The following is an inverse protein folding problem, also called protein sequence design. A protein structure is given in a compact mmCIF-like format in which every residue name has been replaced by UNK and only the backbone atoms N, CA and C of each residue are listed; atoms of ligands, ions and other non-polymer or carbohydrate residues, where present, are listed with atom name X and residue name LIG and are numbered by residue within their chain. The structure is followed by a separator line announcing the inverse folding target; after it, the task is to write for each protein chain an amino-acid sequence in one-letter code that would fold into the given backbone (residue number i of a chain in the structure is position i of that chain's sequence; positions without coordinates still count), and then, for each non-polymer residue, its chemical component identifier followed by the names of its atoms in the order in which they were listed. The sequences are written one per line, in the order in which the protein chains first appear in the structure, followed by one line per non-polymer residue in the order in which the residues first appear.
data_IF_374718626002
#
_entry.id   IF_374718626002
#
_cell.length_a   1.000
_cell.length_b   1.000
_cell.length_c   1.000
_cell.angle_alpha   90.00
_cell.angle_beta   90.00
_cell.angle_gamma   90.00
#
_symmetry.space_group_name_H-M   'P 1'
#
loop_
_entity.id
_entity.type
_entity.pdbx_description
1 polymer ?
2 non-polymer ?
3 water ?
#
# COMPACT_ATOMS: atom_id res chain seq x y z
N UNK A 12 -18.24 -2.14 1.22
CA UNK A 12 -17.78 -0.92 0.57
C UNK A 12 -16.27 -0.78 0.50
N UNK A 13 -15.55 -1.90 0.61
CA UNK A 13 -14.10 -1.88 0.54
C UNK A 13 -13.66 -2.22 -0.88
N UNK A 14 -12.80 -1.39 -1.45
CA UNK A 14 -12.17 -1.64 -2.73
C UNK A 14 -10.67 -1.82 -2.50
N UNK A 15 -10.04 -2.56 -3.39
CA UNK A 15 -8.61 -2.74 -3.33
C UNK A 15 -8.22 -4.05 -3.95
N UNK A 16 -6.92 -4.26 -4.04
CA UNK A 16 -6.44 -5.46 -4.72
C UNK A 16 -5.03 -5.76 -4.23
N UNK A 17 -4.55 -6.95 -4.58
CA UNK A 17 -3.16 -7.30 -4.35
C UNK A 17 -2.53 -7.77 -5.65
N UNK A 18 -1.19 -7.75 -5.67
CA UNK A 18 -0.45 -8.20 -6.83
C UNK A 18 -0.37 -9.71 -6.97
N UNK A 19 -0.84 -10.47 -5.96
CA UNK A 19 -0.83 -11.93 -6.05
C UNK A 19 -1.91 -12.46 -5.11
N UNK A 20 -3.06 -12.77 -5.67
CA UNK A 20 -4.19 -13.25 -4.86
C UNK A 20 -3.94 -14.62 -4.28
N UNK A 21 -2.93 -15.36 -4.76
CA UNK A 21 -2.56 -16.60 -4.10
C UNK A 21 -2.06 -16.34 -2.70
N UNK A 22 -1.50 -15.16 -2.46
CA UNK A 22 -0.88 -14.83 -1.18
C UNK A 22 -1.72 -13.87 -0.35
N UNK A 23 -2.31 -12.86 -0.99
CA UNK A 23 -3.02 -11.79 -0.28
C UNK A 23 -4.30 -11.48 -1.02
N UNK A 24 -5.40 -11.36 -0.28
CA UNK A 24 -6.63 -10.79 -0.80
C UNK A 24 -7.06 -9.63 0.10
N UNK A 25 -7.84 -8.73 -0.47
CA UNK A 25 -8.32 -7.53 0.22
C UNK A 25 -9.84 -7.62 0.31
N UNK A 26 -10.38 -7.20 1.44
CA UNK A 26 -11.82 -7.29 1.62
C UNK A 26 -12.27 -6.62 2.91
N UNK A 27 -13.42 -7.07 3.41
CA UNK A 27 -13.98 -6.52 4.64
C UNK A 27 -13.58 -7.39 5.83
N UNK A 28 -13.41 -6.74 6.98
CA UNK A 28 -12.89 -7.42 8.17
C UNK A 28 -13.85 -8.46 8.69
N UNK A 29 -13.31 -9.63 9.01
CA UNK A 29 -14.07 -10.71 9.63
C UNK A 29 -13.08 -11.64 10.35
N UNK A 30 -12.50 -11.15 11.44
CA UNK A 30 -11.56 -11.94 12.23
C UNK A 30 -12.00 -11.90 13.67
N UNK A 31 -12.58 -12.99 14.16
CA UNK A 31 -13.16 -12.99 15.50
C UNK A 31 -12.10 -12.88 16.59
N UNK A 32 -10.86 -13.29 16.30
CA UNK A 32 -9.79 -13.19 17.29
C UNK A 32 -9.21 -11.80 17.37
N UNK A 33 -9.27 -11.03 16.28
CA UNK A 33 -8.77 -9.65 16.25
C UNK A 33 -9.79 -8.78 15.56
N UNK A 34 -10.95 -8.57 16.16
CA UNK A 34 -12.02 -7.84 15.47
C UNK A 34 -11.72 -6.35 15.42
N UNK A 35 -12.46 -5.66 14.56
CA UNK A 35 -12.36 -4.22 14.46
C UNK A 35 -11.92 -3.75 13.08
N UNK A 36 -12.40 -2.58 12.67
CA UNK A 36 -12.05 -2.04 11.37
C UNK A 36 -12.92 -2.59 10.26
N UNK A 37 -12.74 -2.02 9.08
CA UNK A 37 -13.53 -2.47 7.93
C UNK A 37 -12.59 -2.91 6.82
N UNK A 38 -11.78 -1.99 6.30
CA UNK A 38 -10.81 -2.39 5.27
C UNK A 38 -9.87 -3.44 5.85
N UNK A 39 -9.66 -4.52 5.10
CA UNK A 39 -9.01 -5.69 5.70
C UNK A 39 -8.18 -6.45 4.67
N UNK A 40 -7.29 -7.29 5.21
CA UNK A 40 -6.38 -8.11 4.43
C UNK A 40 -6.50 -9.55 4.88
N UNK A 41 -6.44 -10.48 3.92
CA UNK A 41 -6.43 -11.91 4.18
C UNK A 41 -5.14 -12.50 3.63
N UNK A 42 -4.43 -13.25 4.48
CA UNK A 42 -3.28 -14.01 4.01
C UNK A 42 -3.81 -15.31 3.42
N UNK A 43 -4.07 -15.30 2.11
CA UNK A 43 -4.54 -16.47 1.41
C UNK A 43 -3.49 -17.58 1.37
N UNK A 44 -2.23 -17.23 1.60
CA UNK A 44 -1.19 -18.24 1.69
C UNK A 44 -1.35 -19.11 2.93
N UNK A 45 -2.18 -18.68 3.88
CA UNK A 45 -2.39 -19.41 5.12
C UNK A 45 -3.67 -20.21 5.06
N UNK A 46 -3.72 -21.28 5.84
CA UNK A 46 -4.95 -22.03 6.00
C UNK A 46 -5.82 -21.48 7.11
N UNK A 47 -7.11 -21.81 7.05
CA UNK A 47 -8.03 -21.38 8.08
C UNK A 47 -7.56 -21.89 9.45
N UNK A 48 -7.73 -21.11 10.52
CA UNK A 48 -8.40 -19.81 10.60
C UNK A 48 -7.52 -18.62 10.27
N UNK A 49 -6.26 -18.86 9.90
CA UNK A 49 -5.33 -17.77 9.72
C UNK A 49 -5.44 -17.09 8.36
N UNK A 50 -6.37 -17.52 7.50
CA UNK A 50 -6.70 -16.75 6.31
C UNK A 50 -7.90 -15.84 6.53
N UNK A 51 -8.32 -15.62 7.77
CA UNK A 51 -9.38 -14.68 8.05
C UNK A 51 -9.01 -13.30 7.53
N UNK A 52 -10.00 -12.55 7.09
CA UNK A 52 -9.79 -11.14 6.76
C UNK A 52 -9.69 -10.33 8.04
N UNK A 53 -8.57 -9.63 8.21
CA UNK A 53 -8.28 -8.88 9.42
C UNK A 53 -8.21 -7.39 9.10
N UNK A 54 -8.95 -6.59 9.86
CA UNK A 54 -8.97 -5.16 9.60
C UNK A 54 -7.59 -4.53 9.77
N UNK A 55 -7.26 -3.62 8.85
CA UNK A 55 -5.98 -2.91 8.96
C UNK A 55 -5.89 -2.12 10.26
N UNK A 56 -7.01 -1.54 10.74
CA UNK A 56 -6.95 -0.81 12.01
C UNK A 56 -6.73 -1.74 13.19
N UNK A 57 -7.19 -2.99 13.08
CA UNK A 57 -6.88 -3.99 14.08
C UNK A 57 -5.40 -4.36 14.05
N UNK A 58 -4.85 -4.62 12.85
CA UNK A 58 -3.43 -4.89 12.73
C UNK A 58 -2.60 -3.73 13.24
N UNK A 59 -3.06 -2.49 12.99
CA UNK A 59 -2.38 -1.31 13.49
C UNK A 59 -2.31 -1.31 15.01
N UNK A 60 -3.43 -1.62 15.65
CA UNK A 60 -3.41 -1.78 17.11
C UNK A 60 -2.42 -2.83 17.60
N UNK A 61 -2.40 -3.99 16.93
CA UNK A 61 -1.45 -5.03 17.31
C UNK A 61 -0.01 -4.56 17.10
N UNK A 62 0.25 -3.83 16.01
CA UNK A 62 1.59 -3.32 15.77
C UNK A 62 2.00 -2.31 16.84
N UNK A 63 1.04 -1.53 17.34
CA UNK A 63 1.32 -0.63 18.45
C UNK A 63 1.65 -1.40 19.72
N UNK A 64 0.83 -2.40 20.06
CA UNK A 64 0.94 -3.05 21.37
C UNK A 64 2.11 -4.02 21.46
N UNK A 65 2.57 -4.59 20.35
CA UNK A 65 3.59 -5.64 20.41
C UNK A 65 4.97 -5.12 20.04
N UNK A 66 5.19 -3.81 20.18
CA UNK A 66 6.47 -3.24 19.80
C UNK A 66 7.63 -3.87 20.54
N UNK A 67 7.43 -4.27 21.80
CA UNK A 67 8.53 -4.88 22.56
C UNK A 67 8.90 -6.25 22.00
N UNK A 68 8.00 -6.87 21.22
CA UNK A 68 8.26 -8.17 20.61
C UNK A 68 8.67 -8.06 19.16
N UNK A 69 8.79 -6.84 18.61
CA UNK A 69 9.32 -6.66 17.28
C UNK A 69 8.41 -5.93 16.31
N UNK A 70 7.13 -5.73 16.61
CA UNK A 70 6.35 -4.88 15.71
C UNK A 70 6.78 -3.43 15.89
N UNK A 71 6.31 -2.58 14.97
CA UNK A 71 6.47 -1.16 15.20
C UNK A 71 5.29 -0.42 14.59
N UNK A 72 5.01 0.76 15.13
CA UNK A 72 4.00 1.65 14.59
C UNK A 72 4.54 3.06 14.74
N UNK A 73 4.60 3.79 13.63
CA UNK A 73 5.28 5.07 13.57
C UNK A 73 4.53 6.05 12.67
N UNK A 74 4.40 7.30 13.10
CA UNK A 74 3.91 8.34 12.21
C UNK A 74 5.11 8.90 11.45
N UNK A 75 5.05 8.88 10.12
CA UNK A 75 6.08 9.42 9.26
C UNK A 75 5.49 10.62 8.54
N UNK A 76 6.13 11.78 8.67
CA UNK A 76 5.66 12.98 7.99
C UNK A 76 6.36 13.13 6.64
N UNK A 77 5.58 13.31 5.59
CA UNK A 77 6.07 13.71 4.27
C UNK A 77 5.40 15.04 3.96
N UNK A 78 6.20 16.09 3.82
CA UNK A 78 5.62 17.42 3.69
C UNK A 78 4.76 17.73 4.89
N UNK A 79 3.52 18.14 4.64
CA UNK A 79 2.57 18.43 5.71
C UNK A 79 1.66 17.25 6.02
N UNK A 80 1.92 16.09 5.44
CA UNK A 80 1.03 14.94 5.57
C UNK A 80 1.65 13.86 6.44
N UNK A 81 0.82 13.15 7.17
CA UNK A 81 1.27 12.09 8.04
C UNK A 81 0.80 10.75 7.50
N UNK A 82 1.70 9.78 7.50
CA UNK A 82 1.39 8.41 7.13
C UNK A 82 1.74 7.52 8.32
N UNK A 83 0.77 6.74 8.77
CA UNK A 83 1.02 5.89 9.93
C UNK A 83 1.48 4.53 9.41
N UNK A 84 2.69 4.09 9.79
CA UNK A 84 3.33 2.92 9.21
C UNK A 84 3.43 1.83 10.26
N UNK A 85 2.89 0.65 9.92
CA UNK A 85 2.91 -0.53 10.77
C UNK A 85 3.85 -1.57 10.18
N UNK A 86 4.71 -2.10 11.03
CA UNK A 86 5.61 -3.20 10.69
C UNK A 86 5.25 -4.39 11.57
N UNK A 87 4.93 -5.51 10.94
CA UNK A 87 4.57 -6.72 11.68
C UNK A 87 5.40 -7.89 11.16
N UNK A 88 6.46 -8.28 11.86
CA UNK A 88 7.25 -9.44 11.44
C UNK A 88 6.71 -10.71 12.06
N UNK A 89 6.96 -11.84 11.37
CA UNK A 89 6.44 -13.10 11.87
C UNK A 89 7.00 -13.42 13.24
N UNK A 90 8.20 -12.92 13.57
CA UNK A 90 8.83 -13.19 14.85
C UNK A 90 8.09 -12.55 16.03
N UNK A 91 7.26 -11.54 15.77
CA UNK A 91 6.54 -10.88 16.85
C UNK A 91 5.22 -11.55 17.20
N UNK A 92 4.72 -12.41 16.32
CA UNK A 92 3.44 -13.08 16.50
C UNK A 92 3.64 -14.41 17.21
N UNK A 93 2.58 -14.97 17.79
CA UNK A 93 2.71 -16.28 18.48
C UNK A 93 3.15 -17.36 17.51
N UNK A 94 3.74 -18.45 18.00
CA UNK A 94 4.21 -19.51 17.09
C UNK A 94 3.14 -20.04 16.15
N UNK A 95 1.89 -20.09 16.63
CA UNK A 95 0.79 -20.56 15.79
C UNK A 95 0.60 -19.72 14.54
N UNK A 96 1.17 -18.52 14.51
CA UNK A 96 1.02 -17.57 13.42
C UNK A 96 2.10 -17.68 12.37
N UNK A 97 2.90 -18.75 12.39
CA UNK A 97 3.99 -18.90 11.41
C UNK A 97 3.56 -18.62 9.97
N UNK A 98 2.38 -19.11 9.56
CA UNK A 98 1.97 -18.97 8.17
C UNK A 98 1.58 -17.54 7.79
N UNK A 99 1.51 -16.62 8.75
CA UNK A 99 1.03 -15.29 8.43
C UNK A 99 2.10 -14.39 7.84
N UNK A 100 3.37 -14.78 7.90
CA UNK A 100 4.36 -13.98 7.19
C UNK A 100 4.63 -12.62 7.82
N UNK A 101 4.99 -11.68 6.96
CA UNK A 101 5.54 -10.38 7.34
C UNK A 101 4.78 -9.29 6.61
N UNK A 102 4.43 -8.22 7.33
CA UNK A 102 3.70 -7.08 6.77
C UNK A 102 4.45 -5.78 6.98
N UNK A 103 4.37 -4.89 5.99
CA UNK A 103 4.56 -3.45 6.20
C UNK A 103 3.38 -2.75 5.56
N UNK A 104 2.66 -1.91 6.30
CA UNK A 104 1.58 -1.18 5.64
C UNK A 104 1.43 0.20 6.23
N UNK A 105 0.82 1.08 5.45
CA UNK A 105 0.63 2.45 5.85
C UNK A 105 -0.84 2.81 5.75
N UNK A 106 -1.22 3.79 6.57
CA UNK A 106 -2.50 4.46 6.52
C UNK A 106 -2.29 5.89 6.07
N UNK A 107 -3.15 6.38 5.18
CA UNK A 107 -3.10 7.77 4.71
C UNK A 107 -3.78 8.64 5.77
N UNK A 108 -2.98 9.31 6.59
CA UNK A 108 -3.53 10.17 7.64
C UNK A 108 -4.47 9.38 8.53
N UNK A 109 -5.64 9.93 8.80
CA UNK A 109 -6.69 9.22 9.52
C UNK A 109 -7.78 8.71 8.59
N UNK A 110 -7.54 8.74 7.28
CA UNK A 110 -8.51 8.24 6.32
C UNK A 110 -8.47 6.71 6.30
N UNK A 111 -9.60 6.11 5.92
CA UNK A 111 -9.69 4.65 5.84
C UNK A 111 -9.13 4.20 4.48
N UNK A 112 -7.82 4.40 4.33
CA UNK A 112 -7.08 4.10 3.11
C UNK A 112 -5.73 3.54 3.53
N UNK A 113 -5.42 2.32 3.07
CA UNK A 113 -4.25 1.59 3.48
C UNK A 113 -3.52 1.04 2.26
N UNK A 114 -2.22 0.89 2.41
CA UNK A 114 -1.38 0.42 1.31
C UNK A 114 -0.20 -0.33 1.91
N UNK A 115 0.19 -1.44 1.32
CA UNK A 115 1.26 -2.17 1.99
C UNK A 115 1.77 -3.35 1.20
N UNK A 116 2.57 -4.14 1.90
CA UNK A 116 3.24 -5.27 1.33
C UNK A 116 3.28 -6.42 2.33
N UNK A 117 3.67 -7.57 1.80
CA UNK A 117 3.72 -8.84 2.51
C UNK A 117 4.80 -9.71 1.90
N UNK A 118 5.40 -10.56 2.71
CA UNK A 118 6.19 -11.66 2.16
C UNK A 118 6.20 -12.79 3.17
N UNK A 119 6.50 -13.99 2.65
CA UNK A 119 6.40 -15.21 3.43
C UNK A 119 7.45 -15.26 4.54
N UNK A 120 7.12 -15.97 5.62
CA UNK A 120 8.13 -16.24 6.63
C UNK A 120 9.31 -16.98 6.00
N UNK A 121 10.52 -16.51 6.31
CA UNK A 121 11.73 -17.07 5.77
C UNK A 121 12.17 -16.47 4.45
N UNK A 122 11.35 -15.60 3.87
CA UNK A 122 11.64 -14.91 2.62
C UNK A 122 12.16 -13.50 2.92
N UNK A 123 12.48 -12.77 1.86
CA UNK A 123 12.73 -11.34 1.92
C UNK A 123 11.83 -10.67 0.90
N UNK A 124 11.77 -9.33 0.88
CA UNK A 124 11.00 -8.64 -0.17
C UNK A 124 11.53 -8.88 -1.58
N UNK A 125 12.70 -9.48 -1.75
CA UNK A 125 13.17 -9.89 -3.07
C UNK A 125 12.64 -11.25 -3.51
N UNK A 126 12.01 -11.99 -2.60
CA UNK A 126 11.49 -13.31 -2.92
C UNK A 126 10.21 -13.25 -3.73
N UNK A 127 9.91 -14.37 -4.39
CA UNK A 127 8.71 -14.47 -5.22
C UNK A 127 7.44 -14.17 -4.43
N UNK A 128 7.45 -14.43 -3.12
CA UNK A 128 6.26 -14.19 -2.31
C UNK A 128 5.99 -12.72 -2.06
N UNK A 129 6.89 -11.82 -2.46
CA UNK A 129 6.67 -10.40 -2.21
C UNK A 129 5.40 -9.92 -2.92
N UNK A 130 4.44 -9.44 -2.13
CA UNK A 130 3.11 -9.11 -2.62
C UNK A 130 2.76 -7.71 -2.13
N UNK A 131 2.15 -6.90 -3.00
CA UNK A 131 1.76 -5.55 -2.61
C UNK A 131 0.26 -5.40 -2.78
N UNK A 132 -0.32 -4.48 -2.03
CA UNK A 132 -1.78 -4.38 -1.98
C UNK A 132 -2.19 -2.98 -1.55
N UNK A 133 -3.46 -2.68 -1.77
CA UNK A 133 -4.07 -1.48 -1.19
C UNK A 133 -5.53 -1.77 -0.92
N UNK A 134 -6.13 -0.96 -0.05
CA UNK A 134 -7.52 -1.13 0.37
C UNK A 134 -8.09 0.18 0.89
N UNK A 135 -9.35 0.44 0.58
CA UNK A 135 -9.97 1.62 1.14
C UNK A 135 -11.47 1.58 1.10
N UNK A 136 -12.08 2.43 1.91
CA UNK A 136 -13.53 2.58 1.99
C UNK A 136 -13.99 3.55 0.91
N UNK A 137 -14.86 3.09 0.03
CA UNK A 137 -15.32 3.92 -1.09
C UNK A 137 -16.69 4.54 -0.86
N UNK A 138 -17.25 4.39 0.36
CA UNK A 138 -18.65 4.75 0.62
C UNK A 138 -18.98 6.16 0.16
N UNK A 139 -18.08 7.12 0.38
CA UNK A 139 -18.39 8.52 0.07
C UNK A 139 -17.42 9.12 -0.94
N UNK A 140 -16.79 8.30 -1.77
CA UNK A 140 -15.87 8.82 -2.77
C UNK A 140 -16.60 9.65 -3.82
N UNK A 141 -16.07 10.82 -4.11
CA UNK A 141 -16.46 11.58 -5.29
C UNK A 141 -15.19 12.04 -5.98
N UNK A 142 -15.20 12.03 -7.30
CA UNK A 142 -14.03 12.42 -8.08
C UNK A 142 -14.37 13.69 -8.84
N UNK A 143 -13.63 14.79 -8.65
CA UNK A 143 -13.87 15.99 -9.44
C UNK A 143 -13.76 15.68 -10.92
N UNK A 144 -14.54 16.40 -11.72
CA UNK A 144 -14.56 16.22 -13.16
C UNK A 144 -13.73 17.25 -13.91
N UNK A 145 -13.11 18.17 -13.18
CA UNK A 145 -12.36 19.25 -13.81
C UNK A 145 -11.35 19.78 -12.81
N UNK A 146 -10.32 20.43 -13.32
CA UNK A 146 -9.29 21.01 -12.49
C UNK A 146 -8.13 20.05 -12.23
N UNK A 147 -7.13 20.56 -11.52
CA UNK A 147 -5.92 19.82 -11.20
C UNK A 147 -5.69 19.87 -9.70
N UNK A 148 -5.23 18.76 -9.14
CA UNK A 148 -4.83 18.72 -7.73
C UNK A 148 -3.54 17.94 -7.61
N UNK A 149 -2.78 18.22 -6.56
CA UNK A 149 -1.62 17.38 -6.28
C UNK A 149 -1.84 16.60 -4.99
N UNK A 150 -1.08 15.52 -4.87
CA UNK A 150 -1.11 14.62 -3.73
C UNK A 150 0.29 14.42 -3.21
N UNK A 151 0.43 14.45 -1.88
CA UNK A 151 1.65 13.97 -1.22
C UNK A 151 1.53 12.46 -1.05
N UNK A 152 2.48 11.72 -1.60
CA UNK A 152 2.37 10.28 -1.74
C UNK A 152 3.54 9.60 -1.05
N UNK A 153 3.24 8.58 -0.25
CA UNK A 153 4.22 7.70 0.36
C UNK A 153 4.16 6.33 -0.31
N UNK A 154 5.32 5.71 -0.45
CA UNK A 154 5.40 4.38 -1.01
C UNK A 154 6.13 3.43 -0.08
N UNK A 155 5.67 2.18 -0.06
CA UNK A 155 6.29 1.10 0.69
C UNK A 155 6.90 0.11 -0.32
N UNK A 156 8.19 -0.15 -0.15
CA UNK A 156 8.95 -1.05 -1.03
C UNK A 156 10.00 -1.78 -0.18
N UNK A 157 9.60 -2.89 0.42
CA UNK A 157 10.53 -3.74 1.14
C UNK A 157 11.08 -3.19 2.44
N UNK A 158 10.36 -2.28 3.08
CA UNK A 158 10.83 -1.70 4.33
C UNK A 158 9.64 -1.08 5.05
N UNK A 159 9.65 -1.16 6.37
CA UNK A 159 8.77 -0.35 7.16
C UNK A 159 9.44 0.84 7.78
N UNK A 160 10.75 1.00 7.58
CA UNK A 160 11.50 2.11 8.14
C UNK A 160 11.81 3.20 7.12
N UNK A 161 12.08 2.82 5.88
CA UNK A 161 12.50 3.73 4.82
C UNK A 161 11.40 3.75 3.78
N UNK A 162 10.79 4.90 3.56
CA UNK A 162 9.69 5.03 2.61
C UNK A 162 10.17 5.70 1.33
N UNK A 163 9.38 5.51 0.27
CA UNK A 163 9.43 6.36 -0.91
C UNK A 163 8.51 7.56 -0.69
N UNK A 164 8.84 8.67 -1.34
CA UNK A 164 8.05 9.89 -1.17
C UNK A 164 8.02 10.65 -2.48
N UNK A 165 6.87 11.26 -2.77
CA UNK A 165 6.80 12.08 -3.96
C UNK A 165 5.47 12.79 -4.07
N UNK A 166 5.29 13.48 -5.18
CA UNK A 166 4.07 14.23 -5.44
C UNK A 166 3.46 13.71 -6.73
N UNK A 167 2.17 13.34 -6.68
CA UNK A 167 1.43 12.99 -7.89
C UNK A 167 0.50 14.13 -8.26
N UNK A 168 0.34 14.37 -9.56
CA UNK A 168 -0.54 15.39 -10.08
C UNK A 168 -1.71 14.72 -10.78
N UNK A 169 -2.92 15.02 -10.33
CA UNK A 169 -4.14 14.52 -10.94
C UNK A 169 -4.76 15.64 -11.75
N UNK A 170 -4.87 15.43 -13.05
CA UNK A 170 -5.63 16.31 -13.92
C UNK A 170 -6.98 15.63 -14.12
N UNK A 171 -7.98 16.13 -13.38
CA UNK A 171 -9.29 15.48 -13.35
C UNK A 171 -10.04 15.64 -14.66
N UNK A 172 -9.81 16.73 -15.38
CA UNK A 172 -10.48 16.94 -16.65
C UNK A 172 -9.89 16.09 -17.75
N UNK A 173 -8.57 15.91 -17.69
CA UNK A 173 -7.88 15.07 -18.66
C UNK A 173 -7.92 13.61 -18.28
N UNK A 174 -8.17 13.30 -17.01
CA UNK A 174 -8.11 11.92 -16.56
C UNK A 174 -6.70 11.38 -16.52
N UNK A 175 -5.74 12.17 -16.04
CA UNK A 175 -4.35 11.71 -15.96
C UNK A 175 -3.82 11.82 -14.54
N UNK A 176 -2.96 10.87 -14.19
CA UNK A 176 -2.22 10.90 -12.94
C UNK A 176 -0.74 10.76 -13.28
N UNK A 177 0.05 11.75 -12.87
CA UNK A 177 1.46 11.80 -13.23
C UNK A 177 2.30 11.97 -11.98
N UNK A 178 3.54 11.51 -12.04
CA UNK A 178 4.46 11.81 -10.96
C UNK A 178 5.42 10.70 -10.63
N UNK A 179 6.30 10.96 -9.66
CA UNK A 179 7.39 10.06 -9.33
C UNK A 179 7.56 9.98 -7.82
N UNK A 180 7.81 8.77 -7.33
CA UNK A 180 8.17 8.52 -5.94
C UNK A 180 9.65 8.22 -5.88
N UNK A 181 10.35 8.77 -4.89
CA UNK A 181 11.79 8.58 -4.76
C UNK A 181 12.16 8.35 -3.30
N UNK A 182 13.27 7.66 -3.10
CA UNK A 182 13.80 7.48 -1.76
C UNK A 182 15.16 6.84 -1.85
N UNK A 183 15.87 6.87 -0.73
CA UNK A 183 17.27 6.44 -0.69
C UNK A 183 17.50 5.14 0.06
N UNK A 184 16.47 4.56 0.67
CA UNK A 184 16.66 3.45 1.56
C UNK A 184 15.94 2.17 1.18
N UNK A 185 15.60 2.03 -0.10
CA UNK A 185 14.84 0.89 -0.59
C UNK A 185 15.43 0.39 -1.90
N UNK A 186 14.97 -0.78 -2.33
CA UNK A 186 15.45 -1.31 -3.61
C UNK A 186 15.13 -0.35 -4.74
N UNK A 187 13.92 0.17 -4.75
CA UNK A 187 13.52 1.22 -5.69
C UNK A 187 14.12 2.54 -5.24
N UNK A 188 14.82 3.21 -6.15
CA UNK A 188 15.24 4.59 -5.90
C UNK A 188 14.29 5.59 -6.53
N UNK A 189 13.59 5.18 -7.59
CA UNK A 189 12.67 6.08 -8.27
C UNK A 189 11.61 5.26 -8.98
N UNK A 190 10.37 5.71 -8.92
CA UNK A 190 9.23 5.01 -9.50
C UNK A 190 8.36 6.05 -10.18
N UNK A 191 8.26 6.01 -11.50
CA UNK A 191 7.52 7.01 -12.27
C UNK A 191 6.30 6.39 -12.90
N UNK A 192 5.15 7.05 -12.74
CA UNK A 192 3.95 6.67 -13.47
C UNK A 192 4.12 6.98 -14.95
N UNK A 193 3.58 6.10 -15.81
CA UNK A 193 3.69 6.23 -17.25
C UNK A 193 2.32 5.93 -17.86
N UNK A 194 1.64 6.96 -18.35
CA UNK A 194 0.35 6.73 -18.97
C UNK A 194 -0.76 6.32 -18.04
N UNK A 195 -0.64 6.65 -16.76
CA UNK A 195 -1.68 6.27 -15.80
C UNK A 195 -2.88 7.19 -16.01
N UNK A 196 -4.05 6.58 -16.16
CA UNK A 196 -5.20 7.31 -16.66
C UNK A 196 -6.46 6.78 -16.02
N UNK A 197 -7.49 7.64 -16.01
CA UNK A 197 -8.80 7.28 -15.49
C UNK A 197 -9.84 8.04 -16.30
N UNK A 198 -11.03 7.45 -16.39
CA UNK A 198 -12.14 8.14 -17.01
C UNK A 198 -12.52 9.31 -16.11
N UNK A 199 -12.54 10.54 -16.60
CA UNK A 199 -12.90 11.67 -15.73
C UNK A 199 -14.22 11.42 -15.01
N UNK A 200 -14.23 11.73 -13.72
CA UNK A 200 -15.39 11.49 -12.89
C UNK A 200 -15.46 10.11 -12.27
N UNK A 201 -14.50 9.23 -12.56
CA UNK A 201 -14.48 7.90 -11.98
C UNK A 201 -13.18 7.71 -11.20
N UNK A 202 -13.20 6.77 -10.27
CA UNK A 202 -12.11 6.63 -9.29
C UNK A 202 -10.95 5.74 -9.74
N UNK A 203 -11.18 4.75 -10.59
CA UNK A 203 -10.15 3.74 -10.86
C UNK A 203 -9.16 4.22 -11.92
N UNK A 204 -7.87 4.11 -11.62
CA UNK A 204 -6.85 4.44 -12.61
C UNK A 204 -5.92 3.26 -12.83
N UNK A 205 -5.31 3.24 -14.02
CA UNK A 205 -4.38 2.18 -14.38
C UNK A 205 -3.41 2.71 -15.43
N UNK A 206 -2.25 2.09 -15.47
CA UNK A 206 -1.26 2.49 -16.46
C UNK A 206 0.00 1.69 -16.30
N UNK A 207 1.11 2.25 -16.78
CA UNK A 207 2.41 1.62 -16.69
C UNK A 207 3.30 2.36 -15.69
N UNK A 208 4.50 1.83 -15.46
CA UNK A 208 5.44 2.49 -14.59
C UNK A 208 6.84 2.05 -14.94
N UNK A 209 7.79 2.91 -14.64
CA UNK A 209 9.20 2.61 -14.77
C UNK A 209 9.86 2.83 -13.42
N UNK A 210 10.86 2.04 -13.12
CA UNK A 210 11.56 2.17 -11.87
C UNK A 210 13.06 2.16 -12.13
N UNK A 211 13.77 2.86 -11.25
CA UNK A 211 15.21 2.73 -11.11
C UNK A 211 15.48 2.29 -9.69
N UNK A 212 16.66 1.69 -9.50
CA UNK A 212 17.06 1.26 -8.18
C UNK A 212 18.24 0.32 -8.24
N UNK A 213 18.31 -0.58 -7.25
CA UNK A 213 19.51 -1.39 -7.06
C UNK A 213 19.73 -2.41 -8.18
N UNK A 214 18.70 -2.72 -8.96
CA UNK A 214 18.81 -3.58 -10.12
C UNK A 214 18.83 -2.80 -11.43
N UNK A 215 18.95 -1.48 -11.35
CA UNK A 215 18.94 -0.67 -12.55
C UNK A 215 17.53 -0.38 -13.02
N UNK A 216 17.44 0.21 -14.22
CA UNK A 216 16.16 0.59 -14.78
C UNK A 216 15.32 -0.64 -15.11
N UNK A 217 14.03 -0.56 -14.83
CA UNK A 217 13.06 -1.63 -15.11
C UNK A 217 11.83 -0.96 -15.69
N UNK A 218 11.54 -1.25 -16.96
CA UNK A 218 10.41 -0.64 -17.67
C UNK A 218 9.18 -1.53 -17.67
N UNK A 219 9.13 -2.55 -16.81
CA UNK A 219 8.06 -3.54 -16.83
C UNK A 219 6.90 -3.21 -15.90
N UNK A 220 6.86 -2.00 -15.33
CA UNK A 220 5.87 -1.73 -14.29
C UNK A 220 4.46 -1.60 -14.84
N UNK A 221 3.50 -2.12 -14.07
CA UNK A 221 2.07 -1.86 -14.32
C UNK A 221 1.48 -1.36 -13.02
N UNK A 222 0.56 -0.41 -13.15
CA UNK A 222 0.00 0.33 -12.04
C UNK A 222 -1.50 0.17 -12.03
N UNK A 223 -2.07 -0.03 -10.84
CA UNK A 223 -3.51 0.10 -10.67
C UNK A 223 -3.78 0.72 -9.32
N UNK A 224 -4.83 1.54 -9.26
CA UNK A 224 -5.21 2.10 -7.99
C UNK A 224 -6.51 2.86 -8.15
N UNK A 225 -6.83 3.65 -7.12
CA UNK A 225 -8.01 4.49 -7.23
C UNK A 225 -7.97 5.64 -6.25
N UNK A 226 -8.78 6.65 -6.56
CA UNK A 226 -9.08 7.73 -5.64
C UNK A 226 -10.09 7.26 -4.59
N UNK A 227 -10.01 7.87 -3.41
CA UNK A 227 -10.89 7.57 -2.30
C UNK A 227 -11.33 8.88 -1.65
N UNK A 228 -12.54 8.88 -1.13
CA UNK A 228 -12.99 9.95 -0.25
C UNK A 228 -13.69 11.07 -0.98
N UNK A 229 -14.34 11.92 -0.18
CA UNK A 229 -14.99 13.10 -0.73
C UNK A 229 -13.97 13.95 -1.48
N UNK A 230 -14.32 14.32 -2.71
CA UNK A 230 -13.47 15.17 -3.54
C UNK A 230 -12.09 14.56 -3.74
N UNK A 231 -12.02 13.21 -3.76
CA UNK A 231 -10.78 12.48 -3.97
C UNK A 231 -9.70 12.92 -2.98
N UNK A 232 -10.08 12.95 -1.70
CA UNK A 232 -9.15 13.37 -0.66
C UNK A 232 -7.96 12.44 -0.49
N UNK A 233 -8.01 11.23 -1.07
CA UNK A 233 -6.88 10.31 -0.99
C UNK A 233 -6.78 9.52 -2.28
N UNK A 234 -5.65 8.83 -2.44
CA UNK A 234 -5.54 7.79 -3.46
C UNK A 234 -4.68 6.67 -2.90
N UNK A 235 -4.79 5.48 -3.50
CA UNK A 235 -3.87 4.41 -3.18
C UNK A 235 -3.75 3.50 -4.38
N UNK A 236 -2.68 2.74 -4.41
CA UNK A 236 -2.45 1.89 -5.57
C UNK A 236 -1.22 1.03 -5.39
N UNK A 237 -0.95 0.23 -6.41
CA UNK A 237 0.23 -0.63 -6.46
C UNK A 237 0.90 -0.49 -7.82
N UNK A 238 2.21 -0.75 -7.82
CA UNK A 238 3.00 -0.87 -9.03
C UNK A 238 3.75 -2.19 -8.93
N UNK A 239 3.60 -3.04 -9.94
CA UNK A 239 4.28 -4.32 -9.92
C UNK A 239 5.11 -4.51 -11.18
N UNK A 240 6.20 -5.25 -11.02
CA UNK A 240 7.25 -5.35 -12.00
C UNK A 240 7.64 -6.81 -12.20
N UNK A 241 8.28 -7.08 -13.34
CA UNK A 241 8.88 -8.39 -13.54
C UNK A 241 9.86 -8.71 -12.41
N UNK A 242 10.57 -7.69 -11.93
CA UNK A 242 11.46 -7.82 -10.77
C UNK A 242 10.64 -7.53 -9.52
N UNK A 243 10.31 -8.58 -8.77
CA UNK A 243 9.38 -8.39 -7.66
C UNK A 243 10.00 -7.56 -6.53
N UNK A 244 11.34 -7.42 -6.52
CA UNK A 244 11.98 -6.53 -5.56
C UNK A 244 11.46 -5.11 -5.67
N UNK A 245 11.02 -4.73 -6.87
CA UNK A 245 10.56 -3.38 -7.13
C UNK A 245 9.07 -3.18 -6.86
N UNK A 246 8.35 -4.25 -6.54
CA UNK A 246 6.92 -4.09 -6.28
C UNK A 246 6.69 -3.12 -5.12
N UNK A 247 5.76 -2.19 -5.32
CA UNK A 247 5.59 -1.06 -4.42
C UNK A 247 4.10 -0.81 -4.21
N UNK A 248 3.74 -0.46 -2.99
CA UNK A 248 2.39 0.03 -2.71
C UNK A 248 2.48 1.49 -2.33
N UNK A 249 1.46 2.27 -2.65
CA UNK A 249 1.53 3.68 -2.34
C UNK A 249 0.17 4.22 -1.91
N UNK A 250 0.22 5.30 -1.14
CA UNK A 250 -0.95 6.01 -0.69
C UNK A 250 -0.68 7.50 -0.67
N UNK A 251 -1.67 8.29 -1.05
CA UNK A 251 -1.49 9.72 -1.17
C UNK A 251 -2.64 10.47 -0.53
N UNK A 252 -2.30 11.62 0.02
CA UNK A 252 -3.26 12.56 0.58
C UNK A 252 -3.31 13.80 -0.30
N UNK A 253 -4.52 14.22 -0.64
CA UNK A 253 -4.69 15.41 -1.48
C UNK A 253 -4.18 16.64 -0.76
N UNK A 254 -3.35 17.42 -1.45
CA UNK A 254 -2.80 18.66 -0.91
C UNK A 254 -3.83 19.78 -0.94
X LIG B 1 -4.69 -15.27 18.65
X LIG B 1 -5.28 -14.98 13.84
X LIG B 1 -2.29 -11.19 13.72
X LIG B 1 -1.21 -11.92 18.39
X LIG B 1 -5.09 -15.53 17.35
X LIG B 1 -5.93 -16.63 16.93
X LIG B 1 -6.09 -16.54 15.61
X LIG B 1 -5.34 -15.39 15.15
X LIG B 1 -6.92 -17.48 14.71
X LIG B 1 -6.55 -17.71 17.84
X LIG B 1 -5.76 -19.01 17.68
X LIG B 1 -4.33 -18.84 18.11
X LIG B 1 -3.41 -19.00 17.27
X LIG B 1 -4.08 -18.51 19.31
X LIG B 1 -4.54 -13.91 13.40
X LIG B 1 -4.55 -13.40 12.05
X LIG B 1 -3.70 -12.36 12.01
X LIG B 1 -3.17 -12.17 13.33
X LIG B 1 -5.35 -14.00 10.87
X LIG B 1 -3.39 -11.52 10.75
X LIG B 1 -2.16 -11.05 10.56
X LIG B 1 -1.71 -11.10 14.96
X LIG B 1 -0.65 -10.20 15.31
X LIG B 1 -0.35 -10.40 16.61
X LIG B 1 -1.20 -11.44 17.11
X LIG B 1 -0.04 -9.19 14.32
X LIG B 1 0.74 -9.72 17.47
X LIG B 1 1.88 -9.26 16.94
X LIG B 1 -2.13 -12.81 18.88
X LIG B 1 -2.34 -13.14 20.27
X LIG B 1 -3.29 -14.06 20.34
X LIG B 1 -3.73 -14.36 19.00
X LIG B 1 -1.57 -12.49 21.44
X LIG B 1 -3.87 -14.71 21.63
X LIG B 1 -3.30 -16.11 21.77
X LIG B 1 -1.94 -16.02 22.37
X LIG B 1 -0.99 -16.66 21.84
X LIG B 1 -1.78 -15.32 23.41
X LIG B 1 -4.74 -14.80 16.24
X LIG B 1 -3.69 -13.14 14.18
X LIG B 1 -2.03 -11.85 16.07
X LIG B 1 -2.99 -13.58 18.13
X LIG B 1 -3.36 -13.36 16.14
#
# INVERSE_FOLDING_TARGET
MGSSHHHHHHSGIDGISSNESNIKIGAAANASHPGGVAAVSVQAAGAPYNAFTGFSSLKGLAQAFAAQGTSNTNVTVGSKTFNISHIPVSAMPPSHSALGNFNFGQVGTQEVYFGEWWKAGDTPASASHTVYYAGDNTNTTVPTAGTATYTVAGINGSGSNLLSGTFTANYGAGTLEGTLTGTGTAVSSLSLDGVAFNPGTAAFAGLATANGTAGIDNSGVVQGQFFGANASALAGIAQFDNVSYNTAFGGAKN
HEM CHA CHB CHC CHD C1A C2A C3A C4A CMA CAA CBA CGA O1A O2A C1B C2B C3B C4B CMB CAB CBB C1C C2C C3C C4C CMC CAC CBC C1D C2D C3D C4D CMD CAD CBD CGD O1D O2D NA NB NC ND FE
#
